data_IF_268022333016
#
_entry.id   IF_268022333016
#
_cell.length_a   1.000
_cell.length_b   1.000
_cell.length_c   1.000
_cell.angle_alpha   90.00
_cell.angle_beta   90.00
_cell.angle_gamma   90.00
#
_symmetry.space_group_name_H-M   'P 1'
#
loop_
_entity.id
_entity.type
_entity.pdbx_description
1 polymer ?
#
# COMPACT_ATOMS: atom_id res chain seq x y z
N UNK A 1 -1.03 28.72 16.85
CA UNK A 1 0.08 28.04 16.50
C UNK A 1 -1.06 26.63 16.67
N UNK A 2 -1.27 26.32 17.64
CA UNK A 2 -1.85 24.88 17.95
C UNK A 2 -3.20 24.54 17.18
N UNK A 3 -4.24 25.11 16.85
CA UNK A 3 -5.01 25.19 16.15
C UNK A 3 -5.48 25.35 14.92
N UNK A 4 -4.20 25.81 14.23
CA UNK A 4 -3.97 25.69 12.57
C UNK A 4 -3.25 24.61 11.96
N UNK A 5 -2.48 23.88 12.81
CA UNK A 5 -2.10 22.70 12.89
C UNK A 5 -3.27 21.43 13.21
N UNK A 6 -4.09 21.67 14.31
CA UNK A 6 -5.12 20.63 14.12
C UNK A 6 -6.04 20.77 13.00
N UNK A 7 -6.60 21.89 12.94
CA UNK A 7 -6.95 22.29 10.95
C UNK A 7 -6.85 21.69 9.66
N UNK A 8 -5.46 21.83 9.97
CA UNK A 8 -4.46 20.66 9.01
C UNK A 8 -4.56 19.44 9.08
N UNK A 9 -4.51 18.95 10.40
CA UNK A 9 -4.27 17.82 10.49
C UNK A 9 -5.77 17.04 10.33
N UNK A 10 -6.78 17.74 10.94
CA UNK A 10 -8.28 17.44 10.52
C UNK A 10 -8.25 17.34 8.95
N UNK A 11 -8.34 18.12 7.98
CA UNK A 11 -8.44 18.06 6.33
C UNK A 11 -7.61 17.34 6.02
N UNK A 12 -6.55 16.80 6.00
CA UNK A 12 -5.60 15.95 5.76
C UNK A 12 -6.25 14.32 5.82
N UNK A 13 -6.89 14.10 7.09
CA UNK A 13 -6.71 12.88 7.70
C UNK A 13 -8.85 12.36 6.79
N UNK A 14 -9.14 13.66 6.93
CA UNK A 14 -10.93 14.00 5.89
C UNK A 14 -10.24 13.46 4.80
N UNK A 15 -9.28 13.63 4.10
CA UNK A 15 -8.72 13.36 2.68
C UNK A 15 -8.60 12.07 2.44
N UNK A 16 -7.74 11.44 3.77
CA UNK A 16 -7.07 10.53 3.73
C UNK A 16 -8.43 9.43 3.93
N UNK A 17 -9.33 9.27 4.52
CA UNK A 17 -10.30 8.62 4.98
C UNK A 17 -11.26 8.62 3.47
N UNK A 18 -11.38 9.58 2.68
CA UNK A 18 -12.07 10.04 1.59
C UNK A 18 -11.37 8.96 0.43
N UNK A 19 -9.97 9.04 0.23
CA UNK A 19 -9.11 8.59 -0.71
C UNK A 19 -9.63 6.52 -0.61
N UNK A 20 -9.33 6.29 0.75
CA UNK A 20 -10.42 5.36 1.21
C UNK A 20 -11.26 4.67 0.51
N UNK A 21 -12.76 5.59 0.74
CA UNK A 21 -13.58 4.95 0.08
C UNK A 21 -13.71 5.17 -1.22
N UNK A 22 -12.75 6.28 -2.16
CA UNK A 22 -12.84 5.85 -3.47
C UNK A 22 -12.38 4.52 -3.80
N UNK A 23 -11.20 4.17 -3.11
CA UNK A 23 -10.86 3.18 -3.27
C UNK A 23 -11.58 1.88 -3.39
N UNK A 24 -12.19 1.59 -2.12
CA UNK A 24 -13.44 0.20 -2.14
C UNK A 24 -14.46 0.62 -3.19
N UNK A 25 -14.41 1.55 -3.66
CA UNK A 25 -15.87 1.70 -4.96
C UNK A 25 -15.44 1.63 -6.08
N UNK A 26 -14.00 1.63 -6.67
CA UNK A 26 -13.67 1.64 -7.58
C UNK A 26 -13.36 0.41 -8.25
N UNK A 27 -14.33 0.74 -9.26
CA UNK A 27 -14.41 -0.19 -10.51
C UNK A 27 -13.74 0.09 -11.88
N UNK A 28 -12.73 0.83 -11.97
CA UNK A 28 -12.16 1.35 -12.98
C UNK A 28 -10.95 0.98 -12.26
N UNK A 29 -10.23 0.91 -13.78
CA UNK A 29 -8.23 0.90 -13.62
C UNK A 29 -8.13 2.26 -13.45
N UNK A 30 -8.61 3.27 -13.57
CA UNK A 30 -8.22 4.64 -13.74
C UNK A 30 -8.48 5.27 -12.34
N UNK A 31 -9.64 4.50 -12.12
CA UNK A 31 -10.58 5.32 -10.66
C UNK A 31 -9.47 4.47 -9.41
N UNK A 32 -8.92 3.34 -9.92
CA UNK A 32 -8.25 2.41 -8.68
C UNK A 32 -6.89 3.44 -8.58
N UNK A 33 -5.88 3.49 -9.69
CA UNK A 33 -4.77 4.65 -9.71
C UNK A 33 -4.87 5.21 -9.07
N UNK A 34 -5.90 6.63 -9.07
CA UNK A 34 -5.78 7.87 -8.36
C UNK A 34 -6.35 7.84 -6.75
N UNK A 35 -7.21 7.01 -6.51
CA UNK A 35 -7.03 6.33 -5.54
C UNK A 35 -6.05 5.61 -4.63
N UNK A 36 -5.57 4.95 -5.27
CA UNK A 36 -4.22 4.05 -4.90
C UNK A 36 -3.32 5.98 -4.56
N UNK A 37 -2.80 6.72 -5.44
CA UNK A 37 -2.12 7.75 -5.84
C UNK A 37 -2.54 8.76 -4.70
N UNK A 38 -3.66 8.61 -4.14
CA UNK A 38 -3.86 9.96 -3.36
C UNK A 38 -4.11 9.47 -1.56
N UNK A 39 -4.09 8.15 -1.70
CA UNK A 39 -4.27 7.24 -0.24
C UNK A 39 -2.18 7.59 -0.09
N UNK A 40 -1.28 7.34 -0.71
CA UNK A 40 -0.24 7.37 -0.95
C UNK A 40 0.40 8.90 -0.12
N UNK A 41 -0.37 10.24 -1.23
CA UNK A 41 0.14 11.14 -0.98
C UNK A 41 -0.39 11.68 0.10
N UNK A 42 -1.54 11.14 0.86
CA UNK A 42 -1.91 11.87 2.16
C UNK A 42 -1.49 11.07 3.33
N UNK A 43 -1.11 9.81 2.97
CA UNK A 43 0.11 9.12 4.27
C UNK A 43 1.28 9.83 4.57
N UNK A 44 1.39 10.49 3.59
CA UNK A 44 2.76 11.24 3.43
C UNK A 44 2.51 12.40 4.34
N UNK A 45 1.79 13.24 4.34
CA UNK A 45 1.61 14.30 4.93
C UNK A 45 0.75 13.97 6.27
N UNK A 46 0.35 12.81 6.73
CA UNK A 46 -0.07 12.84 8.12
C UNK A 46 0.86 11.99 9.30
N UNK A 47 2.11 11.46 8.56
CA UNK A 47 3.23 11.21 9.02
C UNK A 47 4.51 12.31 9.52
N UNK A 48 4.16 13.46 8.22
CA UNK A 48 5.15 14.45 8.21
C UNK A 48 4.94 15.26 9.55
N UNK A 49 3.51 14.94 9.94
CA UNK A 49 2.32 15.97 11.21
C UNK A 49 3.71 16.57 12.33
N UNK A 50 4.66 15.77 13.05
CA UNK A 50 5.60 16.19 14.02
C UNK A 50 6.66 17.16 13.55
N UNK A 51 6.88 16.92 12.09
CA UNK A 51 8.28 17.44 11.40
C UNK A 51 9.68 17.60 12.32
N UNK A 52 9.79 16.59 13.06
CA UNK A 52 11.08 16.51 13.58
C UNK A 52 11.82 15.48 12.28
N UNK A 53 13.09 15.63 12.69
CA UNK A 53 14.26 14.68 12.05
C UNK A 53 13.65 13.23 11.95
N UNK A 54 13.28 12.84 12.97
CA UNK A 54 12.58 10.97 13.05
C UNK A 54 11.30 10.92 12.46
N UNK A 55 10.39 11.98 12.04
CA UNK A 55 9.25 11.89 11.71
C UNK A 55 9.31 11.99 10.29
N UNK A 56 9.95 12.81 9.83
CA UNK A 56 10.97 13.10 8.17
C UNK A 56 10.94 11.84 7.38
N UNK A 57 12.16 11.61 8.42
CA UNK A 57 12.67 9.94 7.45
C UNK A 57 11.74 8.84 7.69
N UNK A 58 11.01 8.90 8.42
CA UNK A 58 9.95 8.20 8.42
C UNK A 58 9.03 8.37 7.45
N UNK A 59 8.40 9.50 7.17
CA UNK A 59 7.63 9.58 5.99
C UNK A 59 8.33 9.63 5.07
N UNK A 60 9.20 10.23 4.54
CA UNK A 60 10.23 9.48 3.70
C UNK A 60 10.22 8.30 2.76
N UNK A 61 10.67 7.57 3.95
CA UNK A 61 10.49 5.81 4.09
C UNK A 61 9.11 5.14 3.17
N UNK A 62 8.11 6.08 4.01
CA UNK A 62 6.79 5.74 3.61
C UNK A 62 6.29 5.88 2.33
N UNK A 63 6.79 7.37 1.38
CA UNK A 63 6.12 7.44 0.06
C UNK A 63 7.18 6.96 -0.55
N UNK A 64 8.70 6.42 -0.63
CA UNK A 64 9.16 5.90 -1.46
C UNK A 64 9.10 4.57 -1.48
N UNK A 65 8.86 3.67 -0.36
CA UNK A 65 8.17 2.47 -0.58
C UNK A 65 6.84 2.54 -1.23
N UNK A 66 6.00 3.15 -1.10
CA UNK A 66 4.77 3.21 -1.63
C UNK A 66 5.05 3.47 -3.54
N UNK A 67 6.07 4.62 -3.84
CA UNK A 67 5.66 4.92 -5.08
C UNK A 67 6.52 3.54 -5.82
N UNK A 68 7.48 2.70 -5.31
CA UNK A 68 7.76 1.59 -5.64
C UNK A 68 6.48 0.61 -5.86
N UNK A 69 5.58 0.53 -5.33
CA UNK A 69 4.55 -0.27 -5.50
C UNK A 69 3.68 0.48 -6.87
N UNK A 70 3.43 1.85 -6.85
CA UNK A 70 3.04 2.20 -8.21
C UNK A 70 3.69 2.13 -9.72
N UNK A 71 4.91 2.16 -9.61
CA UNK A 71 5.11 1.39 -10.54
C UNK A 71 5.01 0.13 -10.88
N UNK A 72 5.15 -0.51 -10.32
CA UNK A 72 4.23 -2.19 -10.55
C UNK A 72 3.07 -2.05 -11.14
N UNK A 73 1.97 -1.19 -10.59
CA UNK A 73 0.94 -1.20 -11.08
C UNK A 73 0.52 -0.55 -12.28
N UNK A 74 1.58 0.96 -12.56
CA UNK A 74 1.51 1.22 -13.88
C UNK A 74 2.45 0.07 -14.61
N UNK A 75 2.99 -0.73 -14.97
CA UNK A 75 3.33 -1.68 -15.45
C UNK A 75 2.27 -2.72 -15.85
N UNK A 76 1.51 -3.10 -14.74
CA UNK A 76 0.29 -3.78 -14.95
C UNK A 76 -0.17 -3.50 -16.31
N UNK A 77 -0.80 -2.06 -15.62
CA UNK A 77 -1.98 -1.59 -16.37
C UNK A 77 -1.83 -0.95 -17.80
N UNK A 78 -0.36 -1.11 -18.07
CA UNK A 78 0.58 -0.91 -19.41
C UNK A 78 0.10 -2.25 -20.12
N UNK A 79 0.62 -3.35 -19.67
CA UNK A 79 0.33 -5.02 -20.08
C UNK A 79 -1.00 -4.86 -20.41
N UNK A 80 -2.03 -5.07 -19.38
CA UNK A 80 -3.59 -5.06 -19.73
C UNK A 80 -3.69 -3.98 -21.08
N UNK A 81 -3.31 -3.00 -21.09
CA UNK A 81 -3.42 -2.26 -22.16
C UNK A 81 -2.98 -2.80 -23.40
N UNK A 82 -1.96 -2.96 -23.93
CA UNK A 82 -0.55 -3.64 -24.98
C UNK A 82 -1.87 -5.05 -25.54
N UNK A 83 -2.22 -5.87 -24.36
CA UNK A 83 -2.98 -7.46 -24.73
C UNK A 83 -4.16 -6.75 -25.18
N UNK A 84 -4.96 -5.66 -24.27
CA UNK A 84 -6.39 -5.44 -25.37
C UNK A 84 -6.31 -4.62 -26.72
N UNK A 85 -5.00 -4.62 -27.07
CA UNK A 85 -4.34 -4.15 -28.36
C UNK A 85 -4.05 -4.98 -29.35
N UNK A 86 -4.06 -5.94 -29.02
CA UNK A 86 -3.73 -7.33 -29.60
C UNK A 86 -1.90 -7.72 -29.40
N UNK A 87 -1.41 -6.96 -29.44
CA UNK A 87 0.17 -7.22 -29.22
C UNK A 87 1.07 -8.20 -28.71
N UNK A 88 -0.12 -8.89 -27.60
CA UNK A 88 0.31 -9.77 -26.93
C UNK A 88 -0.78 -10.89 -26.84
N UNK A 89 -0.38 -12.08 -26.32
CA UNK A 89 -1.51 -13.33 -25.81
C UNK A 89 -2.13 -13.09 -24.85
N UNK A 90 -3.01 -13.08 -23.88
CA UNK A 90 -3.19 -13.09 -22.45
C UNK A 90 -2.79 -14.66 -22.25
N UNK A 91 -2.92 -15.32 -22.72
CA UNK A 91 -3.28 -16.88 -22.11
C UNK A 91 -1.99 -16.97 -21.70
N UNK A 92 -0.49 -17.43 -22.57
CA UNK A 92 0.60 -17.17 -22.06
C UNK A 92 1.09 -16.27 -20.80
N UNK A 93 0.87 -15.19 -20.70
CA UNK A 93 1.64 -13.72 -19.92
C UNK A 93 0.83 -13.72 -18.52
N UNK A 94 -0.30 -14.28 -18.40
CA UNK A 94 -1.35 -13.90 -17.56
C UNK A 94 -0.52 -14.11 -16.07
N UNK A 95 0.44 -15.15 -15.62
CA UNK A 95 1.28 -16.01 -14.23
C UNK A 95 2.19 -14.07 -14.27
N UNK A 96 2.55 -13.82 -15.00
CA UNK A 96 3.44 -12.64 -14.97
C UNK A 96 2.91 -11.38 -14.64
N UNK A 97 1.43 -11.01 -15.24
CA UNK A 97 0.93 -9.77 -15.23
C UNK A 97 0.64 -9.93 -13.82
N UNK A 98 -0.05 -11.06 -13.59
CA UNK A 98 -0.42 -10.88 -12.08
C UNK A 98 0.49 -11.02 -10.91
N UNK A 99 1.58 -11.24 -11.40
CA UNK A 99 2.72 -11.23 -10.10
C UNK A 99 3.05 -9.76 -9.98
N UNK A 100 2.94 -8.30 -10.71
CA UNK A 100 2.96 -6.89 -10.42
C UNK A 100 2.00 -6.50 -9.59
N UNK A 101 0.49 -6.94 -9.78
CA UNK A 101 -0.65 -6.32 -9.17
C UNK A 101 -0.31 -7.33 -7.14
N UNK A 102 0.20 -8.37 -7.37
CA UNK A 102 0.91 -8.76 -5.98
C UNK A 102 2.12 -8.55 -5.14
N UNK A 103 2.95 -7.92 -6.35
CA UNK A 103 4.21 -7.21 -5.86
C UNK A 103 3.53 -5.40 -4.84
N UNK A 104 2.84 -4.68 -5.33
CA UNK A 104 2.46 -3.77 -5.59
C UNK A 104 1.69 -3.68 -3.95
N UNK A 105 0.28 -5.03 -3.84
CA UNK A 105 -0.09 -5.41 -2.87
C UNK A 105 0.97 -5.41 -1.51
N UNK A 106 2.14 -6.13 -1.70
CA UNK A 106 3.27 -6.04 -0.72
C UNK A 106 3.79 -5.24 -0.52
N UNK A 107 4.27 -4.25 -1.38
CA UNK A 107 4.43 -2.86 -0.52
C UNK A 107 3.07 -2.16 0.24
N UNK A 108 2.49 -2.12 0.36
CA UNK A 108 1.34 -1.52 1.13
C UNK A 108 0.72 -1.88 1.91
N UNK A 109 0.78 -3.67 2.10
CA UNK A 109 0.59 -4.58 2.61
C UNK A 109 2.03 -4.67 4.07
N UNK A 110 2.76 -4.05 3.79
CA UNK A 110 4.68 -3.87 4.22
C UNK A 110 5.04 -5.73 4.83
N UNK A 111 4.28 -6.53 3.67
CA UNK A 111 4.81 -7.67 3.74
C UNK A 111 6.72 -7.51 3.37
N UNK A 112 7.12 -9.01 3.65
CA UNK A 112 8.70 -9.26 3.37
C UNK A 112 8.67 -9.04 1.57
N UNK A 113 9.47 -8.72 1.31
CA UNK A 113 10.72 -7.68 1.71
C UNK A 113 11.12 -5.96 1.94
N UNK A 114 9.65 -5.57 2.06
CA UNK A 114 8.69 -4.45 2.09
C UNK A 114 8.26 -4.24 3.54
N UNK A 115 8.72 -4.19 4.09
CA UNK A 115 8.26 -3.87 5.69
C UNK A 115 8.86 -3.47 6.47
N UNK A 116 9.76 -2.30 6.19
CA UNK A 116 11.07 -1.68 6.71
C UNK A 116 10.27 -0.15 6.69
N UNK A 117 9.14 0.04 6.17
CA UNK A 117 8.25 1.64 6.23
C UNK A 117 7.69 1.68 7.30
N UNK A 118 6.84 0.32 7.69
CA UNK A 118 5.90 0.22 8.38
C UNK A 118 6.20 0.65 9.95
N UNK A 119 7.01 0.36 10.56
CA UNK A 119 7.79 0.94 12.13
C UNK A 119 8.33 1.90 11.93
N UNK A 120 8.80 2.50 10.52
CA UNK A 120 8.93 4.35 10.92
C UNK A 120 7.69 4.91 10.84
N UNK A 121 6.49 4.58 10.03
CA UNK A 121 5.63 5.18 10.19
C UNK A 121 4.72 5.76 11.51
N UNK A 122 4.80 4.85 12.48
CA UNK A 122 4.40 4.48 13.77
C UNK A 122 5.15 6.05 14.33
N UNK A 123 5.68 7.02 14.23
CA UNK A 123 6.23 8.22 15.00
C UNK A 123 5.17 9.84 14.28
N UNK A 124 3.85 9.15 13.24
CA UNK A 124 2.53 9.56 13.27
C UNK A 124 2.13 9.93 14.69
N UNK A 125 0.97 10.62 14.74
CA UNK A 125 -0.14 11.14 15.73
C UNK A 125 -0.75 9.59 16.02
N UNK A 126 -1.31 8.94 17.30
CA UNK A 126 -2.06 7.79 17.43
C UNK A 126 -3.28 7.56 17.06
N UNK A 127 -3.90 8.30 16.65
CA UNK A 127 -5.16 8.65 15.78
C UNK A 127 -4.75 8.06 14.11
N UNK A 128 -3.82 8.49 13.68
CA UNK A 128 -3.16 8.14 12.20
C UNK A 128 -2.84 6.73 12.11
N UNK A 129 -1.94 6.41 13.54
CA UNK A 129 -0.93 4.93 13.43
C UNK A 129 -2.24 4.27 13.80
N UNK A 130 -3.04 4.60 14.37
CA UNK A 130 -3.65 3.28 14.57
C UNK A 130 -4.78 3.10 13.23
N UNK A 131 -5.28 4.07 12.14
CA UNK A 131 -6.00 4.09 11.40
C UNK A 131 -5.26 3.38 9.99
N UNK A 132 -4.29 3.70 10.09
CA UNK A 132 -3.32 3.15 8.82
C UNK A 132 -2.93 1.66 9.09
N UNK A 133 -2.34 1.23 10.76
CA UNK A 133 -2.06 0.20 10.27
C UNK A 133 -2.75 -0.68 11.03
N UNK A 134 -4.38 -0.34 11.13
CA UNK A 134 -5.66 -1.15 11.79
C UNK A 134 -6.52 -1.67 9.83
N UNK A 135 -6.96 -0.69 9.61
CA UNK A 135 -7.84 -0.65 8.68
C UNK A 135 -7.85 -0.03 7.09
N UNK A 136 -6.61 0.70 6.85
CA UNK A 136 -6.96 1.54 5.57
C UNK A 136 -5.19 1.78 4.18
N UNK A 137 -4.60 1.46 4.96
CA UNK A 137 -3.42 1.24 4.12
C UNK A 137 -2.77 0.11 3.83
N UNK A 138 -2.89 -0.78 4.96
CA UNK A 138 -2.36 -2.02 4.81
C UNK A 138 -3.61 -2.93 4.61
N UNK A 139 -4.64 -2.51 4.00
CA UNK A 139 -6.05 -3.37 3.60
C UNK A 139 -6.01 -2.62 2.07
N UNK A 140 -5.56 -1.86 1.64
CA UNK A 140 -5.51 -1.42 0.58
C UNK A 140 -4.47 -1.80 -0.72
N UNK A 141 -3.86 -3.09 0.06
CA UNK A 141 -3.14 -3.78 -0.53
C UNK A 141 -4.06 -5.03 -0.93
N UNK A 142 -4.98 -5.65 0.00
CA UNK A 142 -5.56 -6.75 -0.30
C UNK A 142 -6.57 -6.46 -1.03
N UNK A 143 -7.48 -5.37 -0.54
CA UNK A 143 -8.25 -4.94 -1.49
C UNK A 143 -8.28 -4.70 -3.22
N UNK A 144 -6.84 -4.30 -3.68
CA UNK A 144 -6.23 -4.58 -4.93
C UNK A 144 -5.83 -6.40 -5.23
N UNK A 145 -5.33 -6.62 -4.48
CA UNK A 145 -5.35 -8.51 -5.14
C UNK A 145 -6.59 -9.05 -5.04
N UNK A 146 -8.03 -8.95 -4.25
CA UNK A 146 -8.97 -9.29 -4.38
C UNK A 146 -9.81 -8.40 -5.51
N UNK A 147 -9.32 -7.66 -6.11
CA UNK A 147 -10.44 -6.93 -6.88
C UNK A 147 -9.57 -7.26 -8.16
N UNK A 148 -8.28 -7.84 -8.56
CA UNK A 148 -7.90 -8.83 -9.51
C UNK A 148 -7.76 -10.23 -9.34
N UNK A 149 -8.63 -10.64 -8.70
CA UNK A 149 -8.65 -11.94 -8.14
C UNK A 149 -8.66 -13.13 -9.21
N UNK A 150 -9.34 -12.83 -10.87
CA UNK A 150 -9.13 -13.88 -11.66
C UNK A 150 -8.10 -13.96 -12.07
N UNK A 151 -7.14 -12.69 -12.21
CA UNK A 151 -5.63 -12.30 -12.79
C UNK A 151 -4.49 -13.10 -11.77
N UNK A 152 -4.67 -12.77 -10.42
CA UNK A 152 -4.17 -13.29 -9.17
C UNK A 152 -4.27 -14.92 -8.99
N UNK A 153 -5.75 -15.13 -8.92
CA UNK A 153 -5.83 -16.46 -8.23
C UNK A 153 -5.51 -17.64 -9.05
N UNK A 154 -4.09 -17.89 -10.42
CA UNK A 154 -3.38 -18.68 -10.27
C UNK A 154 -2.72 -19.25 -8.97
N UNK A 155 -2.60 -20.28 -9.45
CA UNK A 155 -2.10 -21.58 -8.26
C UNK A 155 -0.40 -21.15 -7.93
N UNK A 156 0.17 -20.45 -8.32
CA UNK A 156 1.69 -20.20 -8.11
C UNK A 156 1.54 -19.07 -7.40
N UNK A 157 0.53 -18.14 -8.03
CA UNK A 157 0.75 -16.56 -7.19
C UNK A 157 0.11 -16.83 -5.77
N UNK A 158 -0.82 -17.95 -5.75
CA UNK A 158 -1.64 -17.94 -4.79
C UNK A 158 -0.49 -18.76 -3.69
N UNK A 159 0.12 -19.35 -4.22
CA UNK A 159 1.73 -20.21 -3.26
C UNK A 159 2.22 -18.55 -3.01
N UNK A 160 2.64 -18.35 -3.71
CA UNK A 160 3.64 -17.22 -3.38
C UNK A 160 3.37 -15.65 -2.42
N UNK A 161 1.62 -15.36 -2.41
CA UNK A 161 1.13 -14.34 -1.08
C UNK A 161 0.96 -15.62 0.04
N UNK A 162 1.01 -17.22 -0.17
CA UNK A 162 0.80 -17.61 0.46
C UNK A 162 1.71 -17.77 2.09
N UNK A 163 3.04 -18.57 1.07
CA UNK A 163 4.42 -18.04 1.63
C UNK A 163 4.91 -16.59 2.11
N UNK A 164 4.55 -15.77 0.77
CA UNK A 164 5.17 -14.37 1.55
C UNK A 164 4.38 -14.00 3.08
N UNK A 165 2.80 -14.01 3.07
CA UNK A 165 2.43 -13.97 3.88
C UNK A 165 2.78 -14.96 5.37
N UNK A 166 3.48 -15.92 5.38
CA UNK A 166 3.65 -17.01 6.20
C UNK A 166 4.95 -16.34 6.94
N UNK A 167 5.92 -16.04 5.82
CA UNK A 167 7.26 -15.84 6.04
C UNK A 167 6.72 -14.34 7.02
N UNK A 168 6.51 -13.38 6.67
CA UNK A 168 5.87 -12.38 7.27
C UNK A 168 5.51 -11.92 8.27
N UNK A 169 4.44 -13.25 8.26
CA UNK A 169 4.05 -13.72 10.09
C UNK A 169 5.15 -13.73 10.74
N UNK A 170 5.95 -15.08 10.50
CA UNK A 170 6.97 -15.72 11.63
C UNK A 170 8.22 -14.33 11.76
N UNK A 171 8.44 -13.87 10.46
CA UNK A 171 9.56 -12.37 11.05
C UNK A 171 8.88 -11.59 11.81
N UNK A 172 7.66 -11.51 11.60
CA UNK A 172 7.31 -9.97 12.30
C UNK A 172 7.01 -10.37 14.08
N UNK A 173 6.86 -11.90 14.27
CA UNK A 173 6.42 -12.07 16.06
C UNK A 173 7.98 -12.27 16.54
N UNK A 174 9.01 -12.77 15.61
CA UNK A 174 10.52 -12.87 16.31
C UNK A 174 10.64 -11.39 16.72
N UNK A 175 10.18 -10.11 15.50
CA UNK A 175 11.11 -8.94 15.72
C UNK A 175 9.91 -7.97 17.04
N UNK A 176 8.92 -8.47 17.40
CA UNK A 176 7.75 -8.00 18.56
C UNK A 176 8.69 -8.51 19.70
N UNK A 177 9.45 -9.41 19.60
CA UNK A 177 10.03 -9.75 21.36
C UNK A 177 10.83 -8.95 21.90
N UNK A 178 11.64 -8.61 20.49
CA UNK A 178 13.21 -7.71 20.77
C UNK A 178 12.45 -6.25 21.07
N UNK A 179 11.26 -5.77 20.55
CA UNK A 179 11.24 -4.29 20.56
C UNK A 179 10.85 -3.98 22.17
N UNK A 180 11.27 -3.22 22.59
CA UNK A 180 10.72 -2.66 23.90
C UNK A 180 9.70 -1.25 24.12
N UNK A 181 9.18 -0.75 22.80
CA UNK A 181 8.55 0.07 22.79
C UNK A 181 7.18 -0.34 22.29
N UNK A 182 5.98 0.39 23.22
CA UNK A 182 4.71 -0.06 23.53
C UNK A 182 3.60 -0.24 22.36
#
# INVERSE_FOLDING_TARGET
EGEINLVYFMVVFMVFVFSMFCLNFSHGIFSMLVSWDILGISSFFLVLFYNNWDSCSGAMNTVLTNRVGDFFLFIFFCCFFFCCWGFFSMVGLLPWVGLYPVLAGFTKSAQFPFSGWLPKAMKAPTPVSALVHSSTLVTAGLILIMGFGLVVGTRELGLLVLLGGLFTMIFSSVWALEKQDM
#
